data_IF_841814093953
#
_entry.id   IF_841814093953
#
_cell.length_a   1.000
_cell.length_b   1.000
_cell.length_c   1.000
_cell.angle_alpha   90.00
_cell.angle_beta   90.00
_cell.angle_gamma   90.00
#
_symmetry.space_group_name_H-M   'P 1'
#
loop_
_entity.id
_entity.type
_entity.pdbx_description
1 polymer ?
#
# COMPACT_ATOMS: atom_id res chain seq x y z
N UNK A 1 34.20 -3.91 -23.06
CA UNK A 1 32.88 -4.11 -21.50
C UNK A 1 31.53 -2.83 -21.32
N UNK A 2 30.74 -2.90 -22.04
CA UNK A 2 29.40 -2.40 -21.38
C UNK A 2 29.32 -2.13 -20.02
N UNK A 3 29.61 -1.27 -19.12
CA UNK A 3 28.89 -0.90 -17.79
C UNK A 3 26.93 -1.48 -17.70
N UNK A 4 27.35 -3.42 -17.10
CA UNK A 4 26.40 -3.52 -16.57
C UNK A 4 25.66 -2.35 -15.89
N UNK A 5 24.19 -1.52 -16.32
CA UNK A 5 23.47 -0.73 -15.76
C UNK A 5 23.51 -1.36 -14.09
N UNK A 6 24.06 -1.28 -13.26
CA UNK A 6 23.53 -1.80 -11.61
C UNK A 6 21.71 -1.66 -11.76
N UNK A 7 21.69 -2.71 -11.96
CA UNK A 7 19.95 -3.35 -11.63
C UNK A 7 19.18 -2.69 -10.13
N UNK A 8 18.85 -1.11 -10.16
CA UNK A 8 18.30 -0.33 -9.41
C UNK A 8 17.72 -0.84 -8.63
N UNK A 9 17.76 -2.11 -7.67
CA UNK A 9 16.87 -2.93 -7.23
C UNK A 9 16.56 -2.06 -6.38
N UNK A 10 15.31 -2.00 -6.84
CA UNK A 10 13.96 -0.89 -5.70
C UNK A 10 13.65 -2.25 -5.39
N UNK A 11 13.95 -2.21 -3.99
CA UNK A 11 13.50 -2.83 -3.30
C UNK A 11 12.25 -2.74 -2.29
N UNK A 12 11.02 -2.62 -3.36
CA UNK A 12 9.75 -1.97 -3.06
C UNK A 12 8.75 -3.42 -3.22
N UNK A 13 8.52 -3.61 -2.21
CA UNK A 13 7.78 -4.98 -2.09
C UNK A 13 5.59 -4.18 -2.58
N UNK A 14 6.01 -3.53 -3.72
CA UNK A 14 4.64 -2.93 -4.36
C UNK A 14 3.87 -3.74 -4.21
N UNK A 15 4.37 -5.01 -5.12
CA UNK A 15 3.01 -6.08 -5.24
C UNK A 15 2.48 -6.61 -4.46
N UNK A 16 2.93 -6.56 -2.72
CA UNK A 16 2.69 -7.18 -2.16
C UNK A 16 1.56 -6.06 -1.25
N UNK A 17 1.85 -4.47 -0.72
CA UNK A 17 1.32 -3.59 -0.55
C UNK A 17 -0.25 -3.46 -1.77
N UNK A 18 0.27 -4.00 -2.67
CA UNK A 18 -1.14 -3.62 -3.88
C UNK A 18 -1.95 -4.85 -3.24
N UNK A 19 -1.63 -6.30 -3.17
CA UNK A 19 -2.57 -7.44 -3.07
C UNK A 19 -2.77 -7.18 -1.54
N UNK A 20 -2.31 -6.69 -0.38
CA UNK A 20 -2.94 -6.74 0.80
C UNK A 20 -3.85 -5.55 0.95
N UNK A 21 -4.01 -4.76 -0.29
CA UNK A 21 -5.24 -3.38 0.17
C UNK A 21 -6.47 -4.47 -0.76
N UNK A 22 -5.89 -4.78 -1.77
CA UNK A 22 -6.84 -5.60 -2.68
C UNK A 22 -8.15 -6.26 -2.32
N UNK A 23 -7.20 -6.94 -1.48
CA UNK A 23 -7.65 -8.26 -1.02
C UNK A 23 -7.98 -8.37 0.60
N UNK A 24 -7.59 -7.36 1.17
CA UNK A 24 -8.46 -6.87 3.05
C UNK A 24 -9.22 -7.52 3.75
N UNK A 25 -10.55 -7.61 2.86
CA UNK A 25 -11.82 -7.70 3.35
C UNK A 25 -11.90 -9.57 3.39
N UNK A 26 -11.52 -9.75 2.45
CA UNK A 26 -11.24 -11.36 2.14
C UNK A 26 -10.32 -12.06 3.02
N UNK A 27 -8.98 -11.23 3.40
CA UNK A 27 -7.65 -11.70 4.84
C UNK A 27 -8.56 -11.99 5.63
N UNK A 28 -9.19 -10.36 5.46
CA UNK A 28 -9.68 -10.39 7.26
C UNK A 28 -11.04 -11.49 7.07
N UNK A 29 -11.79 -11.89 6.56
CA UNK A 29 -12.63 -13.46 6.52
C UNK A 29 -11.96 -14.56 6.57
N UNK A 30 -10.60 -14.74 5.73
CA UNK A 30 -9.61 -15.78 6.03
C UNK A 30 -9.30 -16.36 7.35
N UNK A 31 -9.08 -15.20 8.08
CA UNK A 31 -8.33 -15.22 8.61
C UNK A 31 -9.31 -15.41 10.47
N UNK A 32 -10.39 -14.97 10.21
CA UNK A 32 -11.86 -15.17 11.00
C UNK A 32 -12.53 -16.87 11.04
N UNK A 33 -12.10 -17.42 9.73
CA UNK A 33 -12.17 -18.74 9.66
C UNK A 33 -11.17 -19.92 10.08
N UNK A 34 -9.88 -19.25 9.84
CA UNK A 34 -8.94 -19.99 10.70
C UNK A 34 -9.32 -20.07 12.23
N UNK A 35 -9.36 -18.92 13.00
CA UNK A 35 -9.61 -18.93 14.42
C UNK A 35 -10.73 -19.65 14.82
N UNK A 36 -11.87 -19.75 14.41
CA UNK A 36 -12.80 -20.77 14.15
C UNK A 36 -12.84 -22.19 14.00
N UNK A 37 -12.07 -22.76 13.16
CA UNK A 37 -11.86 -23.95 12.39
C UNK A 37 -10.61 -24.46 12.90
N UNK A 38 -9.33 -23.79 13.45
CA UNK A 38 -8.09 -24.02 13.70
C UNK A 38 -8.02 -24.97 15.41
N UNK A 39 -7.27 -26.08 15.61
CA UNK A 39 -7.64 -26.77 17.13
C UNK A 39 -5.91 -26.14 17.48
N UNK A 40 -5.40 -25.53 17.00
CA UNK A 40 -4.06 -25.56 17.52
C UNK A 40 -3.75 -24.05 17.93
N UNK A 41 -3.74 -23.61 18.98
CA UNK A 41 -3.53 -22.25 19.91
C UNK A 41 -2.37 -21.04 19.33
N UNK A 42 -1.79 -21.82 18.64
CA UNK A 42 -0.67 -20.91 17.39
C UNK A 42 -0.92 -20.03 16.54
N UNK A 43 -2.20 -20.98 15.57
CA UNK A 43 -2.66 -20.79 14.90
C UNK A 43 -3.21 -19.45 14.71
N UNK A 44 -4.67 -19.98 16.10
CA UNK A 44 -5.82 -18.81 16.23
C UNK A 44 -4.88 -17.37 16.61
N UNK A 45 -3.94 -17.75 17.29
CA UNK A 45 -3.57 -16.67 18.30
C UNK A 45 -2.77 -15.45 17.12
N UNK A 46 -1.90 -16.08 16.28
CA UNK A 46 -1.67 -15.28 15.14
C UNK A 46 -2.49 -14.94 14.06
N UNK A 47 -3.59 -15.77 13.74
CA UNK A 47 -4.84 -15.50 12.60
C UNK A 47 -6.15 -14.30 13.09
N UNK A 48 -5.74 -14.13 15.09
CA UNK A 48 -6.60 -13.13 15.59
C UNK A 48 -5.49 -12.00 15.32
N UNK A 49 -4.27 -12.04 15.31
CA UNK A 49 -3.49 -11.08 15.26
C UNK A 49 -3.30 -10.13 14.34
N UNK A 50 -3.39 -10.84 12.84
CA UNK A 50 -3.22 -10.62 11.58
C UNK A 50 -4.53 -9.80 11.38
N UNK A 51 -5.81 -10.42 11.64
CA UNK A 51 -7.22 -10.20 11.22
C UNK A 51 -7.68 -8.65 12.30
N UNK A 52 -7.02 -8.34 13.25
CA UNK A 52 -6.97 -7.15 14.16
C UNK A 52 -5.98 -6.01 13.55
N UNK A 53 -4.64 -6.48 12.90
CA UNK A 53 -3.92 -5.66 12.22
C UNK A 53 -4.62 -5.64 10.77
N UNK A 54 -4.86 -6.10 10.39
CA UNK A 54 -5.97 -5.53 9.06
C UNK A 54 -7.18 -4.67 9.73
N UNK A 55 -7.81 -4.80 10.68
CA UNK A 55 -8.84 -3.91 11.25
C UNK A 55 -8.45 -2.40 11.39
N UNK A 56 -7.49 -2.60 12.47
CA UNK A 56 -6.79 -1.33 12.56
C UNK A 56 -6.49 -0.39 11.50
N UNK A 57 -7.14 1.14 12.17
CA UNK A 57 -7.62 2.33 11.57
C UNK A 57 -5.81 2.86 10.95
N UNK A 58 -5.15 2.88 11.79
CA UNK A 58 -3.69 3.24 11.30
C UNK A 58 -3.17 2.24 10.70
N UNK A 59 -2.93 1.03 10.39
CA UNK A 59 -2.49 0.09 9.60
C UNK A 59 -3.24 0.58 8.16
N UNK A 60 -4.16 0.51 8.40
CA UNK A 60 -5.51 0.99 7.31
C UNK A 60 -4.80 2.13 6.13
N UNK A 61 -5.01 3.16 7.29
CA UNK A 61 -4.66 4.90 6.63
C UNK A 61 -3.24 4.92 5.96
N UNK A 62 -2.17 3.49 6.52
CA UNK A 62 -0.83 3.67 6.13
C UNK A 62 -1.02 2.68 4.67
N UNK A 63 -1.55 1.64 4.97
CA UNK A 63 -2.30 0.85 3.87
C UNK A 63 -2.27 1.45 2.40
N UNK A 64 -3.01 2.24 2.91
CA UNK A 64 -3.58 3.06 1.57
C UNK A 64 -2.93 4.10 0.89
N UNK A 65 -2.25 4.80 1.82
CA UNK A 65 -1.21 5.72 1.34
C UNK A 65 -0.15 5.61 0.50
N UNK A 66 0.27 4.03 1.21
CA UNK A 66 1.46 3.21 0.65
C UNK A 66 0.71 3.05 -1.20
N UNK A 67 -0.58 2.39 -0.99
CA UNK A 67 -1.38 1.78 -1.94
C UNK A 67 -1.04 3.01 -2.90
N UNK A 68 -1.26 4.33 -3.02
CA UNK A 68 -1.24 5.38 -3.80
C UNK A 68 -0.15 5.82 -4.69
N UNK A 69 0.90 6.11 -3.90
CA UNK A 69 1.96 6.24 -4.04
C UNK A 69 2.75 5.00 -4.85
N UNK A 70 2.34 3.65 -3.91
CA UNK A 70 3.42 2.69 -4.77
C UNK A 70 2.08 2.28 -6.43
N UNK A 71 1.50 3.14 -6.55
CA UNK A 71 1.27 2.74 -8.10
C UNK A 71 1.82 3.86 -9.00
N UNK A 72 1.96 5.07 -8.41
CA UNK A 72 2.68 6.26 -9.41
C UNK A 72 4.26 5.79 -9.24
N UNK A 73 4.93 4.86 -8.07
CA UNK A 73 6.15 4.24 -8.55
C UNK A 73 6.28 3.13 -9.59
N UNK A 74 5.42 2.21 -9.44
CA UNK A 74 5.17 0.91 -10.51
C UNK A 74 5.49 1.45 -12.20
N UNK A 75 4.50 2.93 -12.69
CA UNK A 75 4.74 3.63 -13.55
C UNK A 75 5.97 4.40 -13.93
N UNK A 76 6.55 5.07 -12.65
CA UNK A 76 7.95 5.49 -12.58
C UNK A 76 9.17 4.55 -13.18
N UNK A 77 9.10 3.44 -12.37
CA UNK A 77 9.98 2.33 -12.67
C UNK A 77 10.00 1.57 -14.28
N UNK A 78 8.78 2.00 -14.52
CA UNK A 78 8.26 0.76 -15.82
C UNK A 78 9.18 1.74 -17.16
N UNK A 79 8.67 3.36 -16.92
CA UNK A 79 9.51 4.41 -17.47
C UNK A 79 11.05 4.23 -17.57
N UNK A 80 11.09 4.58 -16.70
CA UNK A 80 12.59 4.41 -16.07
C UNK A 80 13.26 3.39 -16.91
N UNK A 81 12.87 2.11 -16.65
CA UNK A 81 13.49 0.35 -17.47
C UNK A 81 13.52 0.34 -18.77
N UNK A 82 12.98 1.41 -19.51
CA UNK A 82 12.95 1.58 -20.69
C UNK A 82 14.16 1.72 -21.47
N UNK A 83 14.89 1.13 -22.64
CA UNK A 83 16.48 1.42 -22.60
C UNK A 83 16.81 2.75 -23.72
N UNK A 84 15.69 3.65 -24.23
CA UNK A 84 15.91 4.51 -25.14
C UNK A 84 14.71 5.34 -24.57
N UNK A 85 15.36 6.28 -23.30
CA UNK A 85 14.76 7.25 -22.53
C UNK A 85 15.24 8.36 -23.05
N UNK A 86 14.75 9.24 -23.81
CA UNK A 86 15.09 10.59 -24.04
C UNK A 86 15.55 11.17 -22.73
N UNK A 87 16.52 12.28 -21.97
CA UNK A 87 16.91 12.58 -20.93
C UNK A 87 15.21 14.02 -20.71
N UNK A 88 14.95 14.04 -21.70
CA UNK A 88 13.89 15.31 -21.65
C UNK A 88 12.33 14.38 -21.52
N UNK A 89 12.40 13.37 -21.76
CA UNK A 89 11.45 12.65 -21.30
C UNK A 89 11.08 11.75 -19.94
N UNK A 90 12.42 11.70 -19.35
CA UNK A 90 12.65 11.52 -18.04
C UNK A 90 12.47 12.27 -16.80
N UNK A 91 12.92 13.76 -17.43
CA UNK A 91 12.56 14.59 -16.71
C UNK A 91 10.81 15.00 -16.49
N UNK A 92 10.49 15.06 -17.44
CA UNK A 92 8.83 15.56 -17.68
C UNK A 92 7.82 14.12 -16.99
N UNK A 93 8.39 13.26 -17.09
CA UNK A 93 7.96 12.08 -16.52
C UNK A 93 8.32 12.09 -14.44
N UNK A 94 9.04 12.23 -14.43
CA UNK A 94 9.53 12.99 -12.81
C UNK A 94 8.83 13.71 -12.43
N UNK A 95 8.84 14.90 -13.26
CA UNK A 95 7.43 15.89 -12.33
C UNK A 95 6.28 15.25 -12.26
N UNK A 96 5.90 14.75 -13.72
CA UNK A 96 4.57 14.05 -13.37
C UNK A 96 4.46 13.25 -11.93
N UNK A 97 5.25 12.45 -11.98
CA UNK A 97 5.11 11.95 -10.99
C UNK A 97 5.36 12.45 -9.15
N UNK A 98 5.98 13.87 -9.52
CA UNK A 98 6.27 14.60 -8.14
C UNK A 98 4.70 15.45 -8.39
N UNK A 99 3.96 16.06 -9.50
CA UNK A 99 3.13 16.34 -9.38
C UNK A 99 2.12 15.45 -8.83
N UNK A 100 1.68 13.80 -8.88
CA UNK A 100 0.58 12.84 -8.39
C UNK A 100 0.80 12.75 -7.35
N UNK A 101 2.14 13.03 -6.66
CA UNK A 101 2.57 12.60 -5.26
C UNK A 101 1.79 13.71 -4.46
N UNK A 102 2.22 14.80 -5.16
CA UNK A 102 0.93 16.28 -4.37
C UNK A 102 -0.01 16.21 -4.25
N UNK A 103 -0.65 15.82 -5.31
CA UNK A 103 -1.97 15.96 -5.59
C UNK A 103 -2.22 14.18 -4.37
N UNK A 104 -2.14 13.28 -4.51
CA UNK A 104 -2.28 12.48 -3.32
C UNK A 104 -1.83 12.81 -2.10
N UNK A 105 -0.89 13.45 -2.20
CA UNK A 105 -0.66 14.25 -0.44
C UNK A 105 -1.64 15.25 -0.01
N UNK A 106 -1.88 16.23 -0.77
CA UNK A 106 -3.20 16.66 -0.69
C UNK A 106 -4.56 16.32 -0.49
N UNK A 107 -5.01 15.24 -1.04
CA UNK A 107 -6.03 13.93 -0.92
C UNK A 107 -5.74 13.15 0.49
N UNK A 108 -4.74 12.88 1.27
CA UNK A 108 -4.30 12.21 2.34
C UNK A 108 -5.06 13.03 3.34
N UNK A 109 -4.72 14.53 3.48
CA UNK A 109 -5.75 15.35 4.61
C UNK A 109 -7.12 15.06 4.50
N UNK A 110 -7.92 14.63 2.77
CA UNK A 110 -9.84 14.42 3.20
C UNK A 110 -9.13 13.02 3.81
N UNK A 111 -8.89 12.07 3.45
CA UNK A 111 -8.77 10.56 4.10
C UNK A 111 -8.49 10.54 5.79
N UNK A 112 -7.60 11.84 6.07
CA UNK A 112 -7.88 12.46 7.63
C UNK A 112 -8.41 12.12 8.46
N UNK A 113 -9.70 13.54 7.58
CA UNK A 113 -10.82 13.79 8.16
C UNK A 113 -11.86 12.68 8.09
N UNK A 114 -11.88 12.25 6.89
CA UNK A 114 -12.88 10.72 7.14
C UNK A 114 -12.77 9.56 8.17
N UNK A 115 -11.37 9.53 8.52
CA UNK A 115 -11.16 8.70 9.56
C UNK A 115 -11.33 9.23 10.69
N UNK A 116 -11.43 10.65 11.19
CA UNK A 116 -11.75 11.24 12.27
C UNK A 116 -13.07 11.57 12.72
N UNK A 117 -14.08 11.34 11.27
CA UNK A 117 -15.65 11.17 11.23
C UNK A 117 -15.79 9.86 11.48
N UNK A 118 -15.59 8.96 11.87
CA UNK A 118 -15.99 8.05 11.32
C UNK A 118 -15.43 7.21 13.02
N UNK A 119 -14.16 7.75 14.30
CA UNK A 119 -14.38 7.05 14.91
C UNK A 119 -15.46 8.20 16.11
N UNK A 120 -16.27 9.51 15.41
CA UNK A 120 -17.09 10.01 16.62
C UNK A 120 -18.44 9.22 17.05
N UNK A 121 -19.22 7.99 16.47
CA UNK A 121 -20.28 7.31 16.61
C UNK A 121 -20.45 6.02 17.19
N UNK A 122 -19.17 5.83 18.05
CA UNK A 122 -18.79 4.56 18.83
C UNK A 122 -18.68 4.97 20.21
N UNK A 123 -19.24 5.87 21.13
CA UNK A 123 -19.22 5.78 22.56
C UNK A 123 -20.66 5.96 22.95
N UNK A 124 -21.46 5.00 22.84
CA UNK A 124 -22.34 4.80 23.83
C UNK A 124 -23.12 3.46 23.61
N UNK A 125 -22.50 2.34 24.61
CA UNK A 125 -23.63 1.28 25.58
C UNK A 125 -22.56 1.18 26.29
#
# INVERSE_FOLDING_TARGET
>A
MTPLCSATRWNFNSRTINKVYEYRVQLIECMGKIESTSKQAVAINQAGAIRRKLEDSKFVFWLTAFHNIMQHVDVLYNQLRKTRTDTALIRNQVNVFQQSLEKERKGMDSVTKEMSASHGTSRKR
#
